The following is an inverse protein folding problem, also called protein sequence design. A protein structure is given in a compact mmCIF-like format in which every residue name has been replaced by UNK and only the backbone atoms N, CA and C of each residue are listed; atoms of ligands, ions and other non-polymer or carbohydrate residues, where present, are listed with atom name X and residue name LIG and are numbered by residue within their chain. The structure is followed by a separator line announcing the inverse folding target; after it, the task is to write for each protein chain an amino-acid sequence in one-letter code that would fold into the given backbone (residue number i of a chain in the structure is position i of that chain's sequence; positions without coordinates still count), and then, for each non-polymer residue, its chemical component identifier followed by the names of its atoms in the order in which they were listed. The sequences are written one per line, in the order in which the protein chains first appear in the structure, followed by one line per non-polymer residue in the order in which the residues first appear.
data_IF_979609754924
#
_entry.id   IF_979609754924
#
_cell.length_a   1.000
_cell.length_b   1.000
_cell.length_c   1.000
_cell.angle_alpha   90.00
_cell.angle_beta   90.00
_cell.angle_gamma   90.00
#
_symmetry.space_group_name_H-M   'P 1'
#
loop_
_entity.id
_entity.type
_entity.pdbx_description
1 polymer ?
#
# COMPACT_ATOMS: atom_id res chain seq x y z
N UNK A 1 -12.78 -47.99 27.55
CA UNK A 1 -13.59 -46.70 28.41
C UNK A 1 -12.57 -45.51 27.26
N UNK A 2 -12.81 -45.98 26.14
CA UNK A 2 -12.15 -44.00 25.10
C UNK A 2 -12.99 -42.87 25.64
N UNK A 3 -11.87 -42.22 26.69
CA UNK A 3 -12.94 -40.74 26.70
C UNK A 3 -12.49 -40.18 25.24
N UNK A 4 -13.99 -39.35 25.16
CA UNK A 4 -13.96 -38.53 24.17
C UNK A 4 -13.75 -36.98 25.03
N UNK A 5 -12.81 -36.81 23.70
CA UNK A 5 -11.97 -34.93 24.52
C UNK A 5 -13.20 -34.26 24.87
N UNK A 6 -13.26 -33.52 25.83
CA UNK A 6 -14.06 -32.39 25.79
C UNK A 6 -13.65 -30.96 24.77
N UNK A 7 -15.64 -30.39 24.37
CA UNK A 7 -15.41 -29.52 23.21
C UNK A 7 -14.50 -28.51 23.61
N UNK A 8 -14.48 -27.79 25.05
CA UNK A 8 -13.52 -27.05 25.40
C UNK A 8 -12.01 -27.34 25.25
N UNK A 9 -11.38 -28.08 25.45
CA UNK A 9 -10.25 -29.04 25.23
C UNK A 9 -10.13 -28.50 23.55
N UNK A 10 -10.76 -29.07 22.62
CA UNK A 10 -10.51 -28.73 21.47
C UNK A 10 -10.79 -27.58 21.00
N UNK A 11 -11.02 -26.78 21.57
CA UNK A 11 -11.37 -25.51 21.27
C UNK A 11 -9.90 -24.57 21.72
N UNK A 12 -9.87 -24.61 23.09
CA UNK A 12 -8.55 -24.43 23.64
C UNK A 12 -7.17 -24.68 22.86
N UNK A 13 -7.45 -25.89 21.84
CA UNK A 13 -6.23 -26.91 21.36
C UNK A 13 -6.10 -26.57 19.96
N UNK A 14 -7.57 -25.85 19.27
CA UNK A 14 -7.46 -24.86 17.84
C UNK A 14 -6.92 -23.55 18.65
N UNK A 15 -7.26 -22.60 19.83
CA UNK A 15 -6.66 -21.51 19.69
C UNK A 15 -5.53 -21.39 20.08
N UNK A 16 -4.87 -21.64 20.94
CA UNK A 16 -3.66 -22.02 21.12
C UNK A 16 -2.37 -22.39 19.48
N UNK A 17 -3.30 -22.80 18.66
CA UNK A 17 -2.01 -22.74 17.23
C UNK A 17 -2.52 -21.64 16.44
N UNK A 18 -3.25 -20.75 17.18
CA UNK A 18 -3.44 -19.08 16.57
C UNK A 18 -2.58 -18.31 16.90
N UNK A 19 -1.65 -18.73 17.72
CA UNK A 19 -1.00 -17.34 18.40
C UNK A 19 0.57 -17.64 18.18
N UNK A 20 1.51 -18.07 17.50
CA UNK A 20 3.02 -18.24 17.43
C UNK A 20 3.12 -17.67 16.11
N UNK A 21 4.60 -17.24 15.92
CA UNK A 21 5.22 -16.61 15.07
C UNK A 21 5.79 -18.05 14.19
N UNK A 22 6.62 -17.19 12.86
CA UNK A 22 7.52 -18.45 11.95
C UNK A 22 8.04 -19.75 12.79
N UNK A 23 8.19 -19.30 14.41
CA UNK A 23 8.83 -20.05 15.00
C UNK A 23 8.00 -21.77 15.18
N UNK A 24 6.62 -21.79 14.62
CA UNK A 24 5.71 -22.90 14.65
C UNK A 24 5.85 -23.51 13.31
N UNK A 25 5.81 -22.81 12.28
CA UNK A 25 6.31 -23.66 10.95
C UNK A 25 7.59 -24.72 10.75
N UNK A 26 7.23 -25.83 10.46
CA UNK A 26 8.26 -26.94 10.23
C UNK A 26 9.05 -26.34 8.91
N UNK A 27 10.80 -26.31 9.83
CA UNK A 27 11.78 -26.22 8.73
C UNK A 27 11.43 -26.99 7.37
N UNK A 28 10.82 -28.20 7.20
CA UNK A 28 10.99 -28.84 6.01
C UNK A 28 9.90 -28.04 5.42
N UNK A 29 8.74 -27.91 5.62
CA UNK A 29 7.58 -27.03 5.43
C UNK A 29 8.20 -26.06 4.48
N UNK A 30 8.75 -25.30 5.79
CA UNK A 30 9.53 -23.67 4.53
C UNK A 30 9.97 -23.96 3.76
N UNK A 31 11.16 -25.34 3.79
CA UNK A 31 12.06 -25.55 2.54
C UNK A 31 11.15 -26.10 1.46
N UNK A 32 10.34 -26.93 1.59
CA UNK A 32 9.51 -27.07 0.14
C UNK A 32 8.50 -26.22 -0.12
N UNK A 33 8.02 -25.11 0.65
CA UNK A 33 7.40 -24.30 -0.06
C UNK A 33 8.93 -22.94 -0.44
N UNK A 34 9.98 -22.63 -0.30
CA UNK A 34 10.39 -22.30 -1.11
C UNK A 34 11.26 -22.70 -1.83
N UNK A 35 11.56 -23.77 -1.89
CA UNK A 35 11.74 -24.57 -3.24
C UNK A 35 10.46 -24.65 -4.26
N UNK A 36 9.56 -25.04 -4.20
CA UNK A 36 8.77 -24.86 -4.74
C UNK A 36 8.17 -24.04 -5.35
N UNK A 37 8.58 -22.61 -5.25
CA UNK A 37 7.86 -21.14 -5.81
C UNK A 37 9.54 -20.90 -6.45
N UNK A 38 10.82 -21.77 -5.99
CA UNK A 38 11.55 -21.36 -7.41
C UNK A 38 11.44 -22.09 -8.94
N UNK A 39 11.05 -22.80 -8.71
CA UNK A 39 10.42 -23.29 -9.51
C UNK A 39 9.52 -22.82 -10.36
N UNK A 40 8.52 -22.24 -9.29
CA UNK A 40 7.19 -21.37 -10.37
C UNK A 40 7.95 -20.08 -10.72
N UNK A 41 9.03 -19.08 -10.08
CA UNK A 41 9.19 -18.27 -10.24
C UNK A 41 10.52 -18.14 -11.66
N UNK A 42 11.02 -19.79 -12.09
CA UNK A 42 11.78 -20.37 -13.35
C UNK A 42 11.14 -20.23 -14.17
N UNK A 43 9.83 -20.21 -14.50
CA UNK A 43 8.89 -20.27 -15.80
C UNK A 43 9.43 -18.53 -15.81
N UNK A 44 9.57 -18.58 -17.69
CA UNK A 44 9.38 -17.25 -18.20
C UNK A 44 8.05 -16.22 -18.06
N UNK A 45 8.03 -14.79 -17.63
CA UNK A 45 6.73 -14.50 -17.63
C UNK A 45 5.61 -15.16 -16.61
N UNK A 46 6.23 -15.34 -15.85
CA UNK A 46 5.37 -16.35 -14.62
C UNK A 46 4.36 -15.31 -13.64
N UNK A 47 5.38 -13.89 -13.61
CA UNK A 47 5.18 -13.18 -12.48
C UNK A 47 3.35 -12.26 -13.18
N UNK A 48 3.41 -11.93 -14.60
CA UNK A 48 1.98 -11.88 -14.69
C UNK A 48 1.19 -12.45 -15.05
N UNK A 49 1.21 -13.73 -15.41
CA UNK A 49 0.09 -14.77 -15.42
C UNK A 49 -0.30 -14.96 -13.42
N UNK A 50 0.69 -15.33 -12.80
CA UNK A 50 0.19 -15.87 -11.44
C UNK A 50 -0.55 -14.28 -11.10
N UNK A 51 -0.40 -13.63 -10.92
CA UNK A 51 -1.12 -11.87 -10.80
C UNK A 51 -2.43 -12.53 -11.10
N UNK A 52 -2.64 -12.55 -12.43
CA UNK A 52 -3.81 -12.79 -13.23
C UNK A 52 -4.81 -13.94 -12.70
N UNK A 53 -4.25 -15.02 -12.36
CA UNK A 53 -4.91 -16.03 -11.80
C UNK A 53 -5.45 -15.79 -10.38
N UNK A 54 -3.96 -15.30 -9.74
CA UNK A 54 -4.65 -14.98 -8.33
C UNK A 54 -5.72 -13.75 -8.44
N UNK A 55 -5.64 -12.88 -9.00
CA UNK A 55 -6.97 -12.05 -8.95
C UNK A 55 -8.12 -12.14 -9.83
N UNK A 56 -8.14 -13.00 -10.57
CA UNK A 56 -9.26 -13.47 -11.61
C UNK A 56 -10.23 -14.69 -10.64
N UNK A 57 -9.71 -15.73 -9.59
CA UNK A 57 -9.82 -16.62 -8.57
C UNK A 57 -10.08 -15.36 -7.44
N UNK A 58 -9.62 -14.68 -6.87
CA UNK A 58 -10.11 -14.06 -6.15
C UNK A 58 -11.56 -13.16 -6.20
N UNK A 59 -11.51 -12.77 -7.60
CA UNK A 59 -12.92 -11.73 -8.04
C UNK A 59 -13.84 -12.94 -8.29
N UNK A 60 -13.59 -14.56 -8.65
CA UNK A 60 -14.55 -15.19 -8.77
C UNK A 60 -15.34 -15.93 -7.10
N UNK A 61 -14.04 -16.20 -6.64
CA UNK A 61 -14.49 -16.04 -4.86
C UNK A 61 -15.24 -15.22 -3.64
N UNK A 62 -14.90 -14.08 -3.93
CA UNK A 62 -15.34 -12.23 -3.30
C UNK A 62 -15.61 -11.45 -4.22
N UNK A 63 -16.49 -11.82 -5.55
CA UNK A 63 -17.32 -10.75 -6.23
C UNK A 63 -17.40 -8.91 -5.90
N UNK A 64 -17.55 -8.82 -4.34
CA UNK A 64 -17.50 -7.90 -3.87
C UNK A 64 -16.33 -7.16 -3.46
N UNK A 65 -15.11 -8.04 -3.18
CA UNK A 65 -13.79 -6.87 -3.36
C UNK A 65 -13.53 -6.35 -4.91
N UNK A 66 -14.07 -6.34 -5.57
CA UNK A 66 -13.58 -5.62 -6.77
C UNK A 66 -14.32 -4.04 -6.34
N UNK A 67 -15.18 -3.75 -5.56
CA UNK A 67 -15.23 -2.37 -5.03
C UNK A 67 -14.47 -1.99 -4.22
N UNK A 68 -13.43 -2.47 -3.70
CA UNK A 68 -12.19 -1.55 -3.32
C UNK A 68 -11.22 -1.46 -4.41
N UNK A 69 -11.50 -1.89 -5.23
CA UNK A 69 -10.22 -0.99 -6.81
C UNK A 69 -11.52 -0.07 -7.21
N UNK A 70 -11.31 0.79 -7.83
CA UNK A 70 -11.56 2.16 -8.61
C UNK A 70 -12.65 1.71 -10.03
N UNK A 71 -12.65 0.72 -10.08
CA UNK A 71 -13.23 -0.25 -11.11
C UNK A 71 -14.97 -0.83 -11.13
N UNK A 72 -15.83 0.16 -10.43
CA UNK A 72 -17.49 0.25 -10.21
C UNK A 72 -17.71 -0.13 -11.91
N UNK A 73 -18.73 -1.37 -12.03
CA UNK A 73 -19.22 -2.00 -13.07
C UNK A 73 -18.44 -2.24 -14.11
N UNK A 74 -17.15 -2.20 -13.92
CA UNK A 74 -16.11 -2.79 -14.89
C UNK A 74 -15.91 -4.37 -15.58
N UNK A 75 -15.52 -5.26 -16.57
CA UNK A 75 -15.57 -6.31 -16.83
C UNK A 75 -14.46 -6.58 -16.09
N UNK A 76 -14.09 -8.30 -16.03
CA UNK A 76 -12.76 -8.74 -15.41
C UNK A 76 -11.62 -8.04 -16.71
N UNK A 77 -12.11 -8.49 -17.92
CA UNK A 77 -10.91 -7.97 -19.06
C UNK A 77 -10.60 -6.67 -18.99
N UNK A 78 -11.01 -5.74 -18.72
CA UNK A 78 -11.07 -4.08 -17.97
C UNK A 78 -10.41 -4.28 -16.79
N UNK A 79 -10.35 -4.90 -15.90
CA UNK A 79 -9.93 -4.58 -15.01
C UNK A 79 -8.70 -5.52 -15.41
N UNK A 80 -8.00 -6.08 -15.55
CA UNK A 80 -6.57 -6.80 -16.53
C UNK A 80 -5.95 -6.19 -17.72
N UNK A 81 -6.83 -4.83 -18.22
CA UNK A 81 -6.36 -4.34 -19.17
C UNK A 81 -5.44 -3.15 -18.61
N UNK A 82 -6.27 -2.49 -17.30
CA UNK A 82 -5.91 -1.24 -16.55
C UNK A 82 -4.66 -1.11 -15.99
N UNK A 83 -3.57 -0.27 -16.59
CA UNK A 83 -2.89 -0.23 -16.12
C UNK A 83 -1.61 0.12 -14.45
N UNK A 84 -2.68 0.76 -13.55
CA UNK A 84 -3.03 1.02 -12.61
C UNK A 84 -3.07 -0.50 -11.99
N UNK A 85 -3.81 -1.73 -11.92
CA UNK A 85 -4.30 -2.92 -11.20
C UNK A 85 -3.09 -3.43 -12.14
N UNK A 86 -2.60 -3.44 -13.01
CA UNK A 86 -1.51 -4.76 -13.39
C UNK A 86 -0.13 -4.23 -12.68
N UNK A 87 0.21 -2.54 -12.13
CA UNK A 87 1.10 -2.38 -11.25
C UNK A 87 0.61 -2.94 -10.14
N UNK A 88 -0.34 -2.54 -9.27
CA UNK A 88 -0.89 -3.42 -8.51
C UNK A 88 -0.86 -5.06 -8.18
N UNK A 89 -1.18 -5.68 -8.90
CA UNK A 89 -0.99 -7.11 -9.26
C UNK A 89 0.13 -7.60 -9.06
N UNK A 90 1.37 -7.02 -9.82
CA UNK A 90 2.81 -6.82 -9.80
C UNK A 90 2.98 -6.57 -8.50
N UNK A 91 3.21 -5.77 -7.65
CA UNK A 91 3.62 -5.27 -6.24
C UNK A 91 3.36 -6.48 -5.76
N UNK A 92 1.85 -7.05 -5.52
CA UNK A 92 1.36 -8.18 -4.64
C UNK A 92 2.22 -9.52 -4.81
N UNK A 93 2.58 -9.74 -6.13
CA UNK A 93 2.95 -10.51 -6.38
C UNK A 93 4.86 -10.97 -5.95
N UNK A 94 5.37 -9.14 -6.16
CA UNK A 94 6.83 -9.30 -5.79
C UNK A 94 6.71 -9.39 -4.38
N UNK A 95 5.65 -8.80 -3.09
CA UNK A 95 5.84 -8.56 -1.94
C UNK A 95 5.72 -9.81 -1.23
N UNK A 96 5.06 -10.89 -2.60
CA UNK A 96 4.46 -12.48 -1.90
C UNK A 96 5.79 -12.79 -1.83
N UNK A 97 6.91 -12.68 -3.48
CA UNK A 97 8.05 -13.35 -3.73
C UNK A 97 9.11 -13.41 -2.28
N UNK A 98 8.69 -11.51 -1.82
CA UNK A 98 9.98 -11.25 -1.06
C UNK A 98 9.70 -12.53 0.29
N UNK A 99 8.30 -11.98 0.77
CA UNK A 99 7.76 -12.83 1.70
C UNK A 99 8.53 -14.11 1.86
N UNK A 100 7.89 -15.15 0.85
CA UNK A 100 8.10 -16.50 0.71
C UNK A 100 9.65 -16.88 0.63
N UNK A 101 10.39 -16.39 0.05
CA UNK A 101 12.15 -16.29 -0.26
C UNK A 101 12.42 -15.87 1.15
N UNK A 102 11.94 -15.37 2.61
CA UNK A 102 12.64 -14.54 3.50
C UNK A 102 12.15 -15.54 4.94
N UNK A 103 11.18 -16.33 4.48
CA UNK A 103 10.44 -17.08 5.61
C UNK A 103 11.02 -17.38 6.87
N UNK A 104 12.67 -18.06 6.43
CA UNK A 104 13.23 -18.77 7.35
C UNK A 104 13.66 -17.40 8.73
N UNK A 105 13.95 -15.83 8.12
CA UNK A 105 14.17 -14.78 8.92
C UNK A 105 13.20 -14.16 8.56
N UNK A 106 12.06 -14.25 8.67
CA UNK A 106 10.90 -13.51 8.41
C UNK A 106 10.05 -13.22 10.05
N UNK A 107 10.18 -12.11 10.57
CA UNK A 107 9.76 -11.20 11.88
C UNK A 107 8.27 -11.05 11.64
N UNK A 108 7.52 -12.21 12.47
CA UNK A 108 6.44 -11.61 12.10
C UNK A 108 5.37 -10.52 12.57
N UNK A 109 6.48 -9.63 12.89
CA UNK A 109 6.05 -8.31 13.52
C UNK A 109 6.02 -7.46 12.29
N UNK A 110 6.59 -7.56 10.77
CA UNK A 110 6.77 -6.85 9.56
C UNK A 110 5.34 -7.40 8.77
N UNK A 111 4.55 -8.64 8.73
CA UNK A 111 3.38 -8.96 8.27
C UNK A 111 1.88 -8.49 9.13
N UNK A 112 2.24 -8.14 10.40
CA UNK A 112 1.25 -7.25 11.40
C UNK A 112 1.56 -5.86 10.83
N UNK A 113 2.42 -5.07 10.61
CA UNK A 113 2.74 -3.73 10.26
C UNK A 113 2.00 -3.93 8.53
N UNK A 114 2.22 -4.32 7.58
CA UNK A 114 1.55 -4.74 6.71
C UNK A 114 0.03 -4.91 6.86
N UNK A 115 -0.49 -5.74 7.48
CA UNK A 115 -1.69 -5.71 7.79
C UNK A 115 -2.35 -3.97 8.69
N UNK A 116 -1.52 -3.64 9.67
CA UNK A 116 -2.15 -2.24 10.06
C UNK A 116 -2.14 -1.42 8.74
N UNK A 117 -1.54 -1.25 7.86
CA UNK A 117 -1.15 -0.47 5.93
C UNK A 117 -2.48 -0.63 5.64
N UNK A 118 -2.79 -2.65 5.46
CA UNK A 118 -4.29 -2.68 4.81
C UNK A 118 -5.53 -2.39 5.17
N UNK A 119 -5.51 -2.10 6.72
CA UNK A 119 -6.56 -1.29 7.30
C UNK A 119 -6.74 -0.22 6.95
N UNK A 120 -5.85 0.51 6.26
CA UNK A 120 -6.37 1.83 6.20
C UNK A 120 -6.96 2.37 4.52
N UNK A 121 -6.96 1.37 3.80
CA UNK A 121 -7.66 1.28 2.65
C UNK A 121 -9.12 1.44 2.53
N UNK A 122 -9.86 1.78 2.00
CA UNK A 122 -11.40 1.73 2.57
C UNK A 122 -11.81 0.88 1.53
N UNK A 123 -12.72 -0.03 2.03
CA UNK A 123 -13.38 -1.21 1.82
C UNK A 123 -12.52 -2.04 1.85
N UNK A 124 -12.02 -2.62 2.17
CA UNK A 124 -10.38 -3.70 2.39
C UNK A 124 -11.11 -3.95 3.44
N UNK A 125 -11.67 -5.83 4.14
CA UNK A 125 -12.05 -5.94 4.91
C UNK A 125 -11.24 -7.39 5.11
N UNK A 126 -10.34 -7.73 6.95
CA UNK A 126 -9.68 -9.01 7.31
C UNK A 126 -11.00 -10.23 6.28
N UNK A 127 -12.08 -10.53 6.37
CA UNK A 127 -12.32 -11.42 5.20
C UNK A 127 -12.41 -11.80 4.18
N UNK A 128 -11.41 -10.85 3.25
CA UNK A 128 -10.79 -11.07 2.14
C UNK A 128 -9.61 -11.91 2.00
N UNK A 129 -8.85 -12.09 3.09
CA UNK A 129 -7.59 -13.07 2.83
C UNK A 129 -7.95 -14.12 3.04
N UNK A 130 -9.17 -15.04 3.70
CA UNK A 130 -9.64 -15.98 2.99
C UNK A 130 -9.65 -16.69 1.49
N UNK A 131 -9.95 -15.64 0.89
CA UNK A 131 -10.71 -16.13 -0.44
C UNK A 131 -9.46 -15.58 -1.24
N UNK A 132 -8.53 -14.56 -0.88
CA UNK A 132 -7.61 -14.52 -1.31
C UNK A 132 -6.26 -15.79 -1.54
N UNK A 133 -6.44 -16.36 -0.30
CA UNK A 133 -5.52 -17.32 0.19
C UNK A 133 -5.82 -18.62 -0.72
N UNK A 134 -7.08 -19.03 -1.45
CA UNK A 134 -7.42 -19.65 -1.81
C UNK A 134 -7.40 -19.42 -3.27
N UNK A 135 -7.38 -18.50 -3.43
CA UNK A 135 -6.43 -18.18 -5.08
C UNK A 135 -5.20 -18.34 -5.35
N UNK A 136 -4.31 -17.82 -4.23
CA UNK A 136 -2.93 -17.86 -4.72
C UNK A 136 -3.11 -19.58 -4.42
N UNK A 137 -3.51 -20.38 -3.79
CA UNK A 137 -3.54 -21.91 -3.87
C UNK A 137 -4.05 -22.27 -4.92
N UNK A 138 -4.96 -21.54 -5.83
CA UNK A 138 -5.24 -21.96 -7.00
C UNK A 138 -4.28 -21.75 -8.06
N UNK A 139 -3.63 -20.17 -8.02
CA UNK A 139 -2.71 -20.34 -9.51
C UNK A 139 -0.85 -21.08 -8.93
N UNK A 140 -1.33 -21.58 -7.38
CA UNK A 140 -0.07 -22.57 -7.20
C UNK A 140 -0.07 -23.82 -7.60
N UNK A 141 -1.37 -24.55 -7.60
CA UNK A 141 -1.39 -26.30 -8.48
C UNK A 141 -1.86 -25.94 -9.89
N UNK A 142 -1.98 -24.86 -10.55
CA UNK A 142 -2.31 -24.50 -12.16
C UNK A 142 -0.65 -24.53 -12.40
N UNK A 143 -0.19 -23.65 -11.87
CA UNK A 143 1.35 -23.14 -12.15
C UNK A 143 2.55 -23.90 -11.92
N UNK A 144 2.32 -25.08 -10.68
CA UNK A 144 3.42 -26.20 -10.72
C UNK A 144 3.26 -27.66 -11.21
N UNK A 145 2.12 -27.82 -10.98
CA UNK A 145 1.10 -28.68 -12.39
C UNK A 145 2.10 -30.43 -11.58
N UNK A 146 2.95 -30.63 -12.29
CA UNK A 146 3.73 -32.04 -12.07
C UNK A 146 3.98 -32.29 -10.98
N UNK A 147 4.48 -31.07 -10.48
CA UNK A 147 5.21 -30.76 -8.53
C UNK A 147 4.34 -30.49 -7.38
N UNK A 148 3.01 -30.55 -7.99
CA UNK A 148 1.65 -30.24 -7.13
C UNK A 148 1.37 -31.51 -6.15
N UNK A 149 1.60 -32.15 -4.90
CA UNK A 149 1.53 -32.43 -4.00
C UNK A 149 0.69 -32.61 -2.90
N UNK A 150 -0.09 -33.36 -2.40
CA UNK A 150 -1.37 -32.94 -1.41
C UNK A 150 -0.46 -32.64 -0.50
N UNK A 151 0.53 -33.40 -0.55
CA UNK A 151 1.65 -32.85 1.19
C UNK A 151 2.30 -31.07 1.05
N UNK A 152 2.79 -31.11 -0.26
CA UNK A 152 3.07 -29.60 -0.33
C UNK A 152 2.07 -28.71 -0.29
N UNK A 153 0.66 -28.92 -1.26
CA UNK A 153 -0.79 -28.29 -0.54
C UNK A 153 -0.93 -27.72 0.76
N UNK A 154 -0.40 -29.20 1.40
CA UNK A 154 -0.57 -28.78 2.68
C UNK A 154 0.03 -27.68 3.64
N UNK A 155 1.38 -27.88 3.11
CA UNK A 155 2.91 -26.77 3.63
C UNK A 155 2.25 -25.63 3.23
N UNK A 156 1.99 -25.03 1.44
CA UNK A 156 1.57 -23.87 1.38
C UNK A 156 0.10 -23.58 1.98
N UNK A 157 -0.63 -24.73 2.17
CA UNK A 157 -1.60 -23.75 3.51
C UNK A 157 -1.64 -23.48 4.26
N UNK A 158 -0.41 -23.86 5.12
CA UNK A 158 -0.12 -23.66 6.44
C UNK A 158 0.48 -21.98 6.59
N UNK A 159 1.27 -21.77 5.65
CA UNK A 159 2.05 -20.73 5.19
C UNK A 159 1.40 -19.37 4.84
N UNK A 160 0.25 -19.32 3.89
CA UNK A 160 -0.46 -18.42 3.89
C UNK A 160 -1.81 -18.30 4.76
N UNK A 161 -1.95 -19.49 5.85
CA UNK A 161 -2.80 -19.33 6.85
C UNK A 161 -2.10 -18.60 7.95
N UNK A 162 -0.49 -18.39 8.41
CA UNK A 162 0.44 -18.23 8.99
C UNK A 162 0.25 -16.26 8.16
N UNK A 163 0.78 -16.26 7.09
CA UNK A 163 1.05 -14.76 6.49
C UNK A 163 -0.59 -14.27 6.91
N UNK A 164 -2.18 -14.71 6.59
CA UNK A 164 -3.67 -14.41 6.47
C UNK A 164 -3.62 -13.72 7.49
N UNK A 165 -3.31 -14.84 8.70
CA UNK A 165 -3.87 -14.45 10.40
C UNK A 165 -3.05 -13.50 10.48
N UNK A 166 -1.81 -13.36 10.66
CA UNK A 166 -0.98 -11.82 10.95
C UNK A 166 -0.91 -11.05 9.93
N UNK A 167 -1.65 -10.74 8.75
CA UNK A 167 -2.11 -9.91 8.49
C UNK A 167 -3.48 -9.02 9.17
N UNK A 168 -4.08 -10.37 9.19
CA UNK A 168 -5.87 -9.74 10.17
C UNK A 168 -5.22 -9.57 11.15
N UNK A 169 -4.62 -9.93 12.33
CA UNK A 169 -4.58 -9.47 13.41
C UNK A 169 -4.28 -7.67 13.23
N UNK A 170 -2.98 -7.24 12.39
CA UNK A 170 -2.76 -6.19 12.12
C UNK A 170 -3.84 -5.39 11.56
N UNK A 171 -4.44 -5.74 10.84
CA UNK A 171 -5.71 -4.85 10.10
C UNK A 171 -6.70 -4.95 11.08
N UNK A 172 -7.12 -5.76 12.23
CA UNK A 172 -8.35 -6.26 13.11
C UNK A 172 -7.56 -4.59 14.85
N UNK A 173 -6.47 -5.01 15.12
CA UNK A 173 -5.95 -4.02 16.02
C UNK A 173 -6.36 -2.64 15.32
N UNK A 174 -5.52 -2.37 14.02
CA UNK A 174 -5.64 -0.71 13.52
C UNK A 174 -7.03 -0.35 13.66
N UNK A 175 -8.09 -0.92 13.02
CA UNK A 175 -9.36 -0.44 13.15
C UNK A 175 -9.76 -0.44 14.47
N UNK A 176 -9.93 -1.33 15.12
CA UNK A 176 -9.87 -1.14 16.47
C UNK A 176 -9.33 0.17 17.18
N UNK A 177 -8.08 0.54 16.97
CA UNK A 177 -7.97 1.80 16.92
C UNK A 177 -8.52 2.71 16.73
N UNK A 178 -8.71 2.87 14.94
CA UNK A 178 -9.29 4.17 14.61
C UNK A 178 -10.52 3.91 15.31
N UNK A 179 -11.05 3.28 15.61
CA UNK A 179 -12.65 3.02 16.29
C UNK A 179 -12.54 3.94 17.80
N UNK A 180 -11.37 3.43 18.23
CA UNK A 180 -11.54 3.97 19.82
C UNK A 180 -10.61 5.62 19.71
N UNK A 181 -9.72 5.98 18.79
CA UNK A 181 -9.43 7.38 18.55
C UNK A 181 -10.54 7.84 17.99
N UNK A 182 -10.74 9.28 19.26
CA UNK A 182 -11.75 10.23 18.51
C UNK A 182 -11.28 10.44 16.94
N UNK A 183 -11.52 10.14 15.87
CA UNK A 183 -12.14 10.62 14.54
C UNK A 183 -11.55 12.24 14.90
N UNK A 184 -10.12 13.01 14.76
CA UNK A 184 -10.29 14.19 14.51
C UNK A 184 -10.78 14.76 12.98
N UNK A 185 -11.57 15.08 13.07
CA UNK A 185 -12.34 15.18 11.83
C UNK A 185 -11.09 16.37 11.52
N UNK A 186 -10.71 16.42 10.17
CA UNK A 186 -10.69 17.54 9.57
C UNK A 186 -11.53 18.71 9.35
N UNK A 187 -11.17 20.31 10.40
CA UNK A 187 -11.76 20.84 10.62
C UNK A 187 -11.76 21.76 8.91
N UNK A 188 -12.45 21.07 8.08
CA UNK A 188 -12.76 21.17 6.23
C UNK A 188 -13.98 21.96 6.15
N UNK A 189 -14.33 23.07 5.71
CA UNK A 189 -15.70 23.01 5.09
C UNK A 189 -15.79 22.89 4.22
N UNK A 190 -17.08 22.47 3.78
CA UNK A 190 -17.66 21.78 2.34
C UNK A 190 -17.53 22.00 1.20
N UNK A 191 -16.80 23.34 1.23
CA UNK A 191 -16.56 23.91 -0.30
C UNK A 191 -15.07 23.40 -0.18
N UNK A 192 -14.31 23.35 0.76
CA UNK A 192 -12.55 22.85 0.91
C UNK A 192 -12.83 21.80 0.68
N UNK A 193 -13.60 21.09 0.97
CA UNK A 193 -13.53 19.48 0.49
C UNK A 193 -13.94 19.39 -0.49
N UNK A 194 -14.90 19.91 -1.60
CA UNK A 194 -14.95 20.05 -2.75
C UNK A 194 -14.20 20.29 -3.59
N UNK A 195 -13.38 21.47 -3.70
CA UNK A 195 -12.38 21.93 -3.80
C UNK A 195 -10.75 20.86 -4.05
N UNK A 196 -10.85 20.50 -2.91
CA UNK A 196 -9.67 19.65 -2.69
C UNK A 196 -10.18 18.52 -4.01
N UNK A 197 -11.05 17.91 -3.90
CA UNK A 197 -11.34 16.63 -4.93
C UNK A 197 -11.73 17.13 -6.09
N UNK A 198 -12.15 17.70 -6.43
CA UNK A 198 -12.14 18.34 -7.90
C UNK A 198 -10.86 18.86 -8.30
N UNK A 199 -9.94 19.47 -7.80
CA UNK A 199 -8.52 19.48 -8.33
C UNK A 199 -7.56 18.28 -8.36
N UNK A 200 -7.72 17.42 -7.37
CA UNK A 200 -7.36 16.22 -7.37
C UNK A 200 -7.64 15.51 -8.52
N UNK A 201 -8.99 15.19 -8.74
CA UNK A 201 -9.33 14.50 -10.56
C UNK A 201 -9.30 15.27 -11.63
N UNK A 202 -9.13 16.37 -11.60
CA UNK A 202 -8.45 16.80 -12.60
C UNK A 202 -7.15 16.75 -12.94
N UNK A 203 -6.06 16.14 -11.68
CA UNK A 203 -5.06 15.53 -12.65
C UNK A 203 -4.97 14.72 -12.83
N UNK A 204 -6.06 13.78 -12.85
CA UNK A 204 -6.36 12.74 -13.26
C UNK A 204 -6.52 12.63 -14.42
N UNK A 205 -7.02 13.60 -15.19
CA UNK A 205 -7.24 13.43 -16.67
C UNK A 205 -6.04 13.72 -17.57
N UNK A 206 -5.53 12.75 -18.51
CA UNK A 206 -4.67 13.14 -19.42
C UNK A 206 -3.17 12.11 -19.04
N UNK A 207 -2.42 13.42 -19.16
CA UNK A 207 -1.43 12.87 -18.53
C UNK A 207 -0.72 13.87 -17.40
N UNK A 208 -1.48 14.65 -17.17
CA UNK A 208 -1.41 15.45 -15.77
C UNK A 208 -0.96 15.11 -14.65
N UNK A 209 -0.90 13.94 -13.68
CA UNK A 209 -0.36 13.45 -12.90
C UNK A 209 1.30 13.04 -12.75
N UNK A 210 1.44 12.67 -14.38
CA UNK A 210 3.12 12.18 -14.38
C UNK A 210 3.69 13.93 -14.77
N UNK A 211 2.78 14.82 -15.23
CA UNK A 211 3.45 16.21 -15.44
C UNK A 211 3.67 16.83 -14.02
N UNK A 212 2.66 16.44 -13.14
CA UNK A 212 2.79 17.38 -11.56
C UNK A 212 3.74 16.62 -10.95
N UNK A 213 3.80 15.07 -10.82
CA UNK A 213 4.89 15.01 -9.88
C UNK A 213 6.41 15.11 -10.46
N UNK A 214 6.33 15.33 -11.92
CA UNK A 214 7.94 15.88 -12.70
C UNK A 214 8.33 17.22 -11.70
N UNK A 215 7.13 18.21 -12.01
CA UNK A 215 6.67 19.82 -11.54
C UNK A 215 7.51 19.61 -9.89
N UNK A 216 6.84 18.47 -9.18
CA UNK A 216 7.30 18.81 -7.66
C UNK A 216 8.42 18.25 -7.43
N UNK A 217 9.32 17.07 -8.08
CA UNK A 217 10.38 16.56 -7.74
C UNK A 217 11.53 17.49 -8.02
N UNK A 218 11.12 18.54 -8.85
CA UNK A 218 12.00 19.46 -9.71
C UNK A 218 12.18 20.72 -8.44
N UNK A 219 11.24 21.22 -7.83
CA UNK A 219 11.02 21.95 -6.91
C UNK A 219 11.85 21.62 -5.17
N UNK A 220 11.08 20.50 -5.22
CA UNK A 220 11.42 19.61 -4.17
C UNK A 220 12.83 19.69 -4.02
N UNK A 221 13.49 19.12 -5.11
CA UNK A 221 15.16 19.19 -5.05
C UNK A 221 15.88 20.21 -5.19
N UNK A 222 15.18 21.46 -5.81
CA UNK A 222 15.80 22.44 -5.77
C UNK A 222 15.83 23.09 -4.26
N UNK A 223 15.00 22.76 -3.59
CA UNK A 223 14.99 23.71 -2.21
C UNK A 223 15.13 23.08 -1.07
N UNK A 224 15.81 21.56 -1.71
CA UNK A 224 16.76 21.19 -0.23
C UNK A 224 18.29 21.28 -0.78
N UNK A 225 18.99 22.17 -0.14
CA UNK A 225 19.85 22.04 -0.39
C UNK A 225 21.15 20.89 0.11
N UNK A 226 22.23 20.42 -0.54
CA UNK A 226 22.64 19.29 0.01
C UNK A 226 22.10 17.46 0.37
N UNK A 227 20.39 17.90 0.38
CA UNK A 227 19.40 16.45 0.52
C UNK A 227 19.59 15.62 -0.51
N UNK A 228 19.20 16.15 -1.52
CA UNK A 228 19.06 14.81 -2.43
C UNK A 228 19.44 13.91 -2.68
N UNK A 229 20.73 13.83 -2.31
CA UNK A 229 21.54 12.51 -2.52
C UNK A 229 21.49 11.66 -1.10
N UNK A 230 20.83 12.47 0.18
CA UNK A 230 20.84 11.40 1.08
C UNK A 230 19.81 10.63 1.41
N UNK A 231 18.65 11.97 1.21
CA UNK A 231 17.32 11.32 1.42
C UNK A 231 17.07 10.24 0.43
N UNK A 232 16.99 10.14 -0.56
CA UNK A 232 17.14 9.19 -1.83
C UNK A 232 18.37 8.45 -2.08
N UNK A 233 18.90 8.05 -1.06
CA UNK A 233 20.37 7.42 -1.19
C UNK A 233 19.97 5.70 -2.32
N UNK A 234 21.08 5.75 -2.77
CA UNK A 234 21.24 4.41 -3.91
C UNK A 234 21.07 4.68 -5.38
N UNK A 235 19.90 3.57 -5.58
CA UNK A 235 19.96 3.54 -7.28
C UNK A 235 18.52 4.68 -7.49
N UNK A 236 18.54 5.83 -6.58
CA UNK A 236 17.78 7.10 -6.98
C UNK A 236 18.49 7.96 -7.36
N UNK A 237 19.63 7.53 -7.03
CA UNK A 237 20.41 9.48 -7.82
C UNK A 237 21.77 8.93 -8.58
N UNK A 238 20.67 8.47 -9.78
CA UNK A 238 20.77 8.13 -11.32
C UNK A 238 21.03 9.76 -11.72
N UNK A 239 22.07 10.03 -12.38
CA UNK A 239 22.57 11.09 -13.03
C UNK A 239 21.24 11.32 -13.92
N UNK A 240 20.81 10.83 -14.68
CA UNK A 240 19.66 10.78 -15.70
C UNK A 240 18.54 11.22 -14.88
N UNK A 241 18.86 12.13 -14.65
CA UNK A 241 17.54 13.41 -15.13
C UNK A 241 16.94 12.97 -16.86
N UNK A 242 15.81 12.76 -17.04
CA UNK A 242 15.35 12.73 -18.63
C UNK A 242 15.13 14.10 -18.74
N UNK A 243 15.71 15.50 -19.20
CA UNK A 243 14.97 16.90 -19.46
C UNK A 243 13.83 16.17 -20.56
N UNK A 244 13.31 15.10 -20.75
CA UNK A 244 12.17 15.14 -21.72
C UNK A 244 10.87 15.04 -21.26
N UNK A 245 10.97 15.27 -19.78
CA UNK A 245 9.48 15.58 -19.22
C UNK A 245 8.69 14.04 -18.95
N UNK A 246 9.24 13.17 -19.30
CA UNK A 246 8.17 12.23 -19.03
C UNK A 246 8.53 10.51 -18.52
N UNK A 247 9.79 11.30 -17.53
CA UNK A 247 10.30 9.68 -16.37
C UNK A 247 11.21 10.35 -15.37
N UNK A 248 10.82 9.96 -13.81
CA UNK A 248 11.88 10.57 -12.98
C UNK A 248 12.52 9.46 -12.61
N UNK A 249 12.78 8.74 -13.34
CA UNK A 249 13.75 7.11 -12.90
C UNK A 249 12.51 6.61 -12.45
N UNK A 250 12.56 4.95 -12.92
CA UNK A 250 11.76 4.35 -11.99
C UNK A 250 11.39 3.65 -10.41
N UNK A 251 12.31 4.31 -9.89
CA UNK A 251 12.40 4.19 -8.25
C UNK A 251 11.16 5.05 -8.25
N UNK A 252 11.91 6.52 -8.36
CA UNK A 252 10.94 7.79 -8.31
C UNK A 252 9.57 7.93 -8.62
N UNK A 253 9.56 7.24 -9.47
CA UNK A 253 8.11 6.85 -10.48
C UNK A 253 7.65 5.78 -9.29
N UNK A 254 8.02 5.12 -8.81
CA UNK A 254 7.18 3.92 -7.61
C UNK A 254 7.24 4.58 -6.39
N UNK A 255 8.03 5.96 -5.91
CA UNK A 255 7.75 6.32 -4.95
C UNK A 255 6.32 7.55 -4.79
N UNK A 256 6.66 8.21 -6.14
CA UNK A 256 5.35 8.79 -6.47
C UNK A 256 3.98 8.43 -7.00
N UNK A 257 3.82 7.38 -7.10
CA UNK A 257 2.52 6.22 -7.56
C UNK A 257 2.16 5.62 -5.49
N UNK A 258 3.14 5.54 -4.79
CA UNK A 258 3.10 4.75 -3.82
C UNK A 258 2.30 6.68 -3.02
N UNK A 259 2.85 7.60 -2.99
CA UNK A 259 2.64 9.20 -2.39
C UNK A 259 0.90 9.10 -3.02
N UNK A 260 0.66 8.83 -4.35
CA UNK A 260 -0.17 8.92 -5.10
C UNK A 260 -1.25 8.72 -4.25
N UNK A 261 -1.28 7.05 -4.30
CA UNK A 261 -2.32 6.69 -3.13
C UNK A 261 -2.33 6.06 -2.25
N UNK A 262 -1.73 7.30 -1.34
CA UNK A 262 -1.38 7.94 -0.12
C UNK A 262 -2.48 8.84 -0.19
N UNK A 263 -2.75 9.71 -1.17
CA UNK A 263 -3.14 10.90 -1.23
C UNK A 263 -4.95 10.60 -2.09
N UNK A 264 -4.89 9.87 -2.64
CA UNK A 264 -6.65 9.05 -3.04
C UNK A 264 -6.64 8.65 -1.98
N UNK A 265 -6.16 7.74 -0.98
CA UNK A 265 -6.88 7.40 0.63
C UNK A 265 -6.96 8.87 1.19
N UNK A 266 -6.35 9.69 1.19
CA UNK A 266 -6.62 10.85 2.27
C UNK A 266 -8.00 11.58 1.45
N UNK A 267 -8.13 12.09 0.45
CA UNK A 267 -9.01 12.86 -0.55
C UNK A 267 -9.94 12.31 -0.30
N UNK A 268 -10.35 10.76 -0.21
CA UNK A 268 -11.61 10.38 -1.14
C UNK A 268 -11.76 10.09 1.03
N UNK A 269 -11.08 10.07 1.99
CA UNK A 269 -11.82 10.17 3.14
C UNK A 269 -11.86 11.64 4.03
N UNK A 270 -11.60 12.44 3.26
CA UNK A 270 -11.53 13.92 3.58
C UNK A 270 -12.69 14.06 4.81
N UNK A 271 -14.19 13.90 4.98
CA UNK A 271 -15.10 14.26 5.71
C UNK A 271 -14.84 13.27 7.22
N UNK A 272 -14.30 11.74 6.52
CA UNK A 272 -14.07 11.10 7.74
C UNK A 272 -12.46 11.02 8.42
N UNK A 273 -12.02 11.50 7.44
CA UNK A 273 -10.42 11.48 7.72
C UNK A 273 -9.88 11.14 9.27
N UNK A 274 -9.05 9.77 9.53
CA UNK A 274 -8.67 9.67 10.41
C UNK A 274 -7.24 9.97 10.40
N UNK A 275 -6.70 11.12 11.11
CA UNK A 275 -5.56 11.67 11.40
C UNK A 275 -4.55 10.93 11.74
N UNK A 276 -4.52 9.57 12.49
CA UNK A 276 -3.54 8.56 13.02
C UNK A 276 -2.73 8.01 11.39
N UNK A 277 -3.78 8.25 10.56
CA UNK A 277 -3.29 7.29 9.23
C UNK A 277 -1.71 7.81 9.14
N UNK A 278 -2.10 9.35 9.28
CA UNK A 278 -0.94 10.31 8.40
C UNK A 278 0.42 10.71 9.98
N UNK A 279 -0.10 10.05 10.60
CA UNK A 279 0.43 9.92 12.33
C UNK A 279 1.35 8.56 11.88
N UNK A 280 1.46 7.33 11.71
CA UNK A 280 1.79 6.48 11.50
C UNK A 280 2.95 6.48 10.37
N UNK A 281 2.19 7.33 9.32
CA UNK A 281 3.01 7.64 7.63
C UNK A 281 4.04 8.30 8.19
N UNK A 282 4.04 9.35 9.41
CA UNK A 282 5.26 9.96 10.50
C UNK A 282 6.33 9.44 11.09
N UNK A 283 5.75 8.65 11.92
CA UNK A 283 6.14 7.74 12.28
C UNK A 283 7.56 6.74 11.63
N UNK A 284 6.90 6.11 10.10
CA UNK A 284 7.69 5.15 9.55
C UNK A 284 8.80 6.32 8.87
N UNK A 285 8.27 7.35 8.58
CA UNK A 285 9.24 8.77 8.20
C UNK A 285 10.49 8.65 8.63
N UNK A 286 9.97 9.21 9.97
CA UNK A 286 11.11 9.22 10.90
C UNK A 286 12.41 8.19 11.26
N UNK A 287 11.40 6.86 10.54
CA UNK A 287 12.80 5.91 10.78
C UNK A 287 13.76 5.88 9.83
N UNK A 288 12.99 6.44 8.46
CA UNK A 288 14.66 6.53 7.58
C UNK A 288 15.91 7.95 8.24
N UNK A 289 17.14 7.59 8.96
CA UNK A 289 18.15 8.43 8.66
C UNK A 289 18.16 9.79 8.52
N UNK A 290 18.05 9.61 7.27
CA UNK A 290 18.35 11.17 6.54
C UNK A 290 17.09 11.58 5.78
N UNK A 291 15.65 11.27 6.58
CA UNK A 291 14.17 12.27 6.98
C UNK A 291 14.10 12.69 7.39
N UNK A 292 14.11 14.16 7.85
CA UNK A 292 13.79 14.72 9.38
C UNK A 292 12.95 15.94 8.95
N UNK A 293 12.21 16.07 10.07
CA UNK A 293 11.19 16.73 10.31
C UNK A 293 11.26 18.30 9.60
N UNK A 294 12.23 18.73 9.46
CA UNK A 294 12.48 20.29 8.75
C UNK A 294 12.38 19.59 6.89
N UNK A 295 12.18 18.45 6.25
CA UNK A 295 11.95 18.45 5.07
C UNK A 295 10.15 18.47 4.91
N UNK A 296 9.58 18.45 5.97
CA UNK A 296 8.38 18.22 5.54
C UNK A 296 7.71 19.56 5.30
N UNK A 297 7.86 20.89 5.81
CA UNK A 297 7.60 22.07 5.47
C UNK A 297 8.00 22.50 4.01
N UNK A 298 9.21 21.93 3.54
CA UNK A 298 9.42 21.90 2.41
C UNK A 298 8.96 20.87 1.04
N UNK A 299 8.24 19.63 1.34
CA UNK A 299 7.97 19.08 0.84
C UNK A 299 6.44 19.53 0.22
N UNK A 300 5.68 19.97 1.27
CA UNK A 300 4.32 20.47 1.45
C UNK A 300 4.23 21.84 0.45
N UNK A 301 4.96 22.78 0.59
CA UNK A 301 5.46 24.31 -0.39
C UNK A 301 5.59 23.57 -1.55
N UNK A 302 6.59 22.33 -2.26
CA UNK A 302 6.63 22.03 -3.42
C UNK A 302 5.50 21.21 -4.08
N UNK A 303 5.18 20.60 -3.22
CA UNK A 303 3.60 19.83 -3.59
C UNK A 303 2.67 20.86 -4.32
N UNK A 304 2.11 22.25 -3.35
CA UNK A 304 1.56 23.14 -3.24
C UNK A 304 1.76 23.58 -4.54
N UNK A 305 3.28 23.96 -4.68
CA UNK A 305 3.54 24.87 -6.08
C UNK A 305 3.04 24.03 -7.48
N UNK A 306 3.26 22.41 -7.51
CA UNK A 306 3.21 21.65 -8.34
C UNK A 306 1.93 21.43 -8.51
N UNK A 307 0.48 21.77 -8.04
CA UNK A 307 -0.90 20.97 -7.94
C UNK A 307 -1.03 23.06 -8.29
N UNK A 308 -0.66 24.14 -8.09
CA UNK A 308 -1.08 25.25 -8.70
C UNK A 308 -0.43 25.25 -10.38
N UNK A 309 1.01 25.29 -10.35
CA UNK A 309 1.46 25.26 -11.72
C UNK A 309 0.66 24.02 -12.79
N UNK A 310 0.70 22.51 -12.61
CA UNK A 310 -0.02 21.67 -13.11
C UNK A 310 -1.73 22.35 -13.86
N UNK A 311 -2.47 22.47 -12.75
CA UNK A 311 -3.95 22.90 -12.91
C UNK A 311 -3.94 24.26 -13.42
N UNK A 312 -3.66 24.83 -13.21
CA UNK A 312 -3.29 26.84 -14.25
C UNK A 312 -3.28 25.68 -15.74
N UNK A 313 -2.41 24.78 -16.03
CA UNK A 313 -2.21 24.32 -17.43
C UNK A 313 -3.54 23.66 -17.73
N UNK A 314 -4.07 22.88 -16.77
CA UNK A 314 -5.40 22.04 -16.77
C UNK A 314 -6.84 22.73 -17.33
N UNK A 315 -6.71 23.93 -16.58
CA UNK A 315 -7.47 25.05 -16.73
C UNK A 315 -7.93 25.88 -17.98
N UNK A 316 -6.15 26.26 -18.58
CA UNK A 316 -6.55 27.02 -20.13
C UNK A 316 -6.94 25.67 -21.34
N UNK A 317 -6.67 24.69 -20.77
CA UNK A 317 -6.76 23.04 -21.92
C UNK A 317 -8.32 23.36 -22.32
N UNK A 318 -9.40 23.30 -20.51
CA UNK A 318 -10.52 22.84 -20.96
C UNK A 318 -11.31 24.01 -20.33
N UNK A 319 -10.59 25.14 -20.22
CA UNK A 319 -11.97 26.46 -20.51
C UNK A 319 -12.49 26.46 -19.13
N UNK A 320 -12.43 25.85 -18.07
CA UNK A 320 -12.64 25.64 -16.56
C UNK A 320 -11.53 25.81 -15.45
N UNK A 321 -11.91 26.40 -14.49
CA UNK A 321 -10.64 27.08 -13.45
C UNK A 321 -10.89 26.02 -12.65
N UNK A 322 -9.84 25.16 -12.73
CA UNK A 322 -9.42 24.19 -11.55
C UNK A 322 -8.42 24.67 -10.65
N UNK A 323 -7.96 25.70 -11.02
CA UNK A 323 -7.30 26.47 -9.44
C UNK A 323 -7.85 27.68 -9.17
N UNK A 324 -7.88 27.99 -8.13
CA UNK A 324 -8.72 29.35 -7.56
C UNK A 324 -8.47 30.11 -6.30
N UNK A 325 -8.72 30.95 -5.74
CA UNK A 325 -7.98 31.68 -4.74
C UNK A 325 -8.75 30.22 -3.72
N UNK A 326 -10.21 29.44 -3.34
CA UNK A 326 -10.48 28.89 -2.33
C UNK A 326 -9.52 27.34 -2.58
N UNK A 327 -9.35 27.30 -4.03
CA UNK A 327 -8.61 25.63 -4.34
C UNK A 327 -7.14 26.12 -3.51
N UNK A 328 -6.56 27.10 -3.65
CA UNK A 328 -5.26 27.44 -2.95
C UNK A 328 -5.35 27.27 -1.23
N UNK A 329 -6.37 27.79 -0.50
CA UNK A 329 -6.50 27.85 0.53
C UNK A 329 -6.92 26.69 1.10
N UNK A 330 -7.62 25.62 0.44
CA UNK A 330 -7.90 24.42 1.11
C UNK A 330 -6.90 23.60 1.14
N UNK A 331 -5.66 23.55 0.14
CA UNK A 331 -4.33 22.34 -0.50
C UNK A 331 -3.67 23.25 0.84
N UNK A 332 -3.69 24.60 1.13
CA UNK A 332 -2.45 24.95 1.87
C UNK A 332 -2.91 24.57 3.50
N UNK A 333 -4.27 24.65 3.63
CA UNK A 333 -4.72 24.07 4.86
C UNK A 333 -4.87 22.70 4.90
N UNK A 334 -5.00 21.63 4.21
CA UNK A 334 -4.82 20.46 4.23
C UNK A 334 -3.31 19.72 4.30
N UNK A 335 -2.43 20.48 3.37
CA UNK A 335 -0.86 20.30 3.70
C UNK A 335 -0.09 20.53 4.94
N UNK A 336 -0.95 21.48 5.38
CA UNK A 336 -1.01 22.14 7.10
C UNK A 336 -0.82 21.07 8.07
N UNK A 337 -2.22 20.54 7.71
CA UNK A 337 -3.04 19.28 8.66
C UNK A 337 -1.92 18.11 8.29
N UNK A 338 -1.47 17.86 6.97
CA UNK A 338 -0.53 16.73 7.15
C UNK A 338 0.91 16.77 7.52
N UNK A 339 1.13 17.76 7.41
CA UNK A 339 3.23 18.15 7.81
C UNK A 339 2.66 18.10 9.52
N UNK A 340 1.68 19.06 10.17
CA UNK A 340 1.86 18.91 11.82
C UNK A 340 1.44 17.15 12.00
N UNK A 341 0.89 16.33 11.61
CA UNK A 341 0.66 15.03 11.78
C UNK A 341 2.05 14.02 11.45
N UNK A 342 2.46 14.08 10.57
CA UNK A 342 3.84 13.38 10.23
C UNK A 342 4.68 13.66 10.94
N UNK A 343 4.80 15.43 11.39
CA UNK A 343 5.42 15.64 12.46
C UNK A 343 5.27 14.90 14.12
N UNK A 344 4.16 15.10 14.22
CA UNK A 344 3.98 14.53 15.46
C UNK A 344 4.51 12.79 15.41
N UNK A 345 3.84 12.06 14.72
CA UNK A 345 4.34 10.81 13.90
C UNK A 345 6.25 10.48 14.36
N UNK A 346 6.47 11.37 13.54
CA UNK A 346 8.70 11.30 13.62
C UNK A 346 8.83 11.68 15.23
N UNK A 347 8.10 12.84 15.90
CA UNK A 347 8.59 12.83 17.24
C UNK A 347 8.57 11.62 18.04
N UNK A 348 7.07 10.82 18.18
CA UNK A 348 7.03 9.92 18.61
C UNK A 348 7.69 8.78 18.54
N UNK A 349 8.60 8.53 17.20
CA UNK A 349 9.33 7.42 16.78
C UNK A 349 10.91 7.57 17.85
N UNK A 350 11.02 8.97 17.70
CA UNK A 350 12.54 9.63 18.53
C UNK A 350 12.92 9.20 19.60
N UNK A 351 11.33 9.05 20.33
CA UNK A 351 11.64 9.22 21.66
C UNK A 351 11.61 7.33 22.22
N UNK A 352 11.19 6.39 21.17
CA UNK A 352 12.05 5.02 21.69
C UNK A 352 12.55 4.15 21.04
N UNK A 353 13.24 5.34 20.58
CA UNK A 353 14.98 4.71 19.98
C UNK A 353 16.33 5.34 20.61
N UNK A 354 15.78 5.82 22.01
CA UNK A 354 16.70 6.62 22.86
C UNK A 354 17.08 5.45 24.17
#
# INVERSE_FOLDING_TARGET
MTTVPNEIELHNHKQNKMAAGADCLDVAAISAVMSSWEHLKAIPDIKPIVGELIFGKFFELAPHAKRVFPFEGATLEDIFADPAFQAHSGRVVETFDYVVSSLMELERHILVELGERHALYPGVSPDFFAPLGSAILHALETGLSDIWTPELKEHWLQIITFLATSMSEGMIKKKQALQKGKKKKLNLTVKEVHAIMSCWEALKLQDYMSKFWSSFFTQFFTLIPNGNRKIFYGQWSSRDWSASGRSLGQHLDAHALRVTEMFDLLIGGLLDFDREIVVDLGRRHGSFQFVKREHLPIFMESLHRALETTLEEVSDENRQVAWDEEADLAWGNLFKLISDAMAEGMSQQEVHGS
#
